data_IF_367911067379
#
_entry.id   IF_367911067379
#
_cell.length_a   1.000
_cell.length_b   1.000
_cell.length_c   1.000
_cell.angle_alpha   90.00
_cell.angle_beta   90.00
_cell.angle_gamma   90.00
#
_symmetry.space_group_name_H-M   'P 1'
#
loop_
_entity.id
_entity.type
_entity.pdbx_description
1 polymer ?
#
# COMPACT_ATOMS: atom_id res chain seq x y z
N UNK A 1 -2.68 14.62 -3.83
CA UNK A 1 -2.92 13.83 -3.64
C UNK A 1 -4.34 13.03 -3.97
N UNK A 2 -4.36 11.71 -3.94
CA UNK A 2 -5.48 11.06 -4.65
C UNK A 2 -6.12 9.98 -3.90
N UNK A 3 -7.48 9.79 -3.42
CA UNK A 3 -7.99 8.53 -2.96
C UNK A 3 -8.64 7.59 -4.15
N UNK A 4 -8.22 6.20 -3.90
CA UNK A 4 -9.48 6.01 -4.85
C UNK A 4 -9.44 4.55 -4.21
N UNK A 5 -10.15 3.35 -4.82
CA UNK A 5 -10.64 2.30 -4.19
C UNK A 5 -10.08 0.98 -5.25
N UNK A 6 -9.76 0.04 -4.10
CA UNK A 6 -9.27 -1.33 -4.60
C UNK A 6 -10.27 -1.71 -5.98
N UNK A 7 -10.82 -1.58 -5.74
CA UNK A 7 -12.08 -1.79 -6.94
C UNK A 7 -12.11 -1.53 -8.00
N UNK A 8 -11.57 0.32 -7.63
CA UNK A 8 -11.57 0.85 -9.05
C UNK A 8 -10.45 0.81 -9.57
N UNK A 9 -9.51 0.41 -9.01
CA UNK A 9 -7.86 0.40 -9.36
C UNK A 9 -7.52 -1.37 -10.58
N UNK A 10 -8.39 -1.97 -9.51
CA UNK A 10 -8.58 -3.44 -10.08
C UNK A 10 -9.01 -3.55 -11.48
N UNK A 11 -10.56 -2.38 -11.66
CA UNK A 11 -10.89 -1.99 -13.03
C UNK A 11 -10.32 -1.46 -14.09
N UNK A 12 -9.34 -0.69 -13.58
CA UNK A 12 -8.85 0.55 -14.49
C UNK A 12 -7.36 -0.76 -14.85
N UNK A 13 -6.87 -1.12 -14.50
CA UNK A 13 -5.85 -1.95 -14.45
C UNK A 13 -5.92 -3.60 -15.12
N UNK A 14 -7.70 -4.45 -14.97
CA UNK A 14 -7.56 -5.31 -15.81
C UNK A 14 -7.27 -5.69 -17.36
N UNK A 15 -6.80 -4.37 -17.70
CA UNK A 15 -5.65 -4.01 -18.75
C UNK A 15 -4.57 -3.94 -19.13
N UNK A 16 -3.95 -3.73 -17.89
CA UNK A 16 -2.54 -3.77 -17.77
C UNK A 16 -1.66 -4.44 -16.27
N UNK A 17 -0.53 -5.33 -16.57
CA UNK A 17 -0.47 -6.11 -15.71
C UNK A 17 0.36 -6.09 -14.23
N UNK A 18 -1.47 -5.99 -13.33
CA UNK A 18 -0.70 -5.79 -12.05
C UNK A 18 -0.35 -6.71 -11.36
N UNK A 19 -0.14 -7.55 -11.79
CA UNK A 19 0.89 -8.44 -11.18
C UNK A 19 2.26 -8.60 -11.18
N UNK A 20 2.28 -7.79 -12.02
CA UNK A 20 3.87 -7.34 -12.27
C UNK A 20 4.72 -6.76 -11.02
N UNK A 21 5.76 -7.19 -10.51
CA UNK A 21 6.39 -5.76 -9.87
C UNK A 21 6.73 -4.65 -10.26
N UNK A 22 6.73 -3.46 -9.56
CA UNK A 22 6.26 -2.23 -9.77
C UNK A 22 7.11 -1.86 -9.00
N UNK A 23 8.52 -0.53 -9.12
CA UNK A 23 8.85 0.14 -8.40
C UNK A 23 8.03 1.57 -8.19
N UNK A 24 7.24 1.87 -7.02
CA UNK A 24 6.42 3.04 -7.09
C UNK A 24 7.51 4.29 -6.91
N UNK A 25 7.54 5.14 -7.19
CA UNK A 25 7.68 6.96 -7.08
C UNK A 25 7.19 7.87 -5.90
N UNK A 26 5.75 7.12 -5.76
CA UNK A 26 4.89 8.02 -4.37
C UNK A 26 4.77 7.24 -3.03
N UNK A 27 4.33 7.55 -2.26
CA UNK A 27 3.83 7.02 -0.86
C UNK A 27 2.36 6.14 -1.14
N UNK A 28 1.93 5.08 -1.17
CA UNK A 28 0.97 4.18 -1.23
C UNK A 28 0.28 4.28 0.30
N UNK A 29 -0.79 4.45 0.49
CA UNK A 29 -1.42 3.92 2.07
C UNK A 29 -2.84 3.15 1.50
N UNK A 30 -2.50 1.64 1.83
CA UNK A 30 -3.75 1.12 2.07
C UNK A 30 -4.34 0.64 3.41
N UNK A 31 -5.66 1.19 3.04
CA UNK A 31 -6.31 0.91 4.44
C UNK A 31 -7.36 -0.31 4.00
N UNK A 32 -7.55 -1.61 4.54
CA UNK A 32 -8.12 -2.97 4.09
C UNK A 32 -9.37 -2.62 5.08
N UNK A 33 -10.51 -2.81 4.03
CA UNK A 33 -12.03 -2.48 4.84
C UNK A 33 -12.55 -4.14 4.84
N UNK A 34 -11.95 -4.64 3.91
CA UNK A 34 -13.16 -5.90 4.05
C UNK A 34 -12.22 -7.31 3.19
N UNK A 35 -12.24 -8.25 3.53
CA UNK A 35 -11.48 -9.76 2.72
C UNK A 35 -10.49 -9.57 3.10
N UNK A 36 -9.22 -10.53 2.56
CA UNK A 36 -8.33 -11.15 2.92
C UNK A 36 -7.62 -11.13 1.67
N UNK A 37 -5.85 -10.70 1.45
CA UNK A 37 -5.39 -11.28 0.31
C UNK A 37 -3.99 -10.70 0.80
N UNK A 38 -2.85 -10.90 -1.01
CA UNK A 38 -1.59 -10.41 -0.75
C UNK A 38 -1.39 -9.36 -1.04
N UNK A 39 0.09 -8.98 -0.48
CA UNK A 39 0.79 -7.52 -1.05
C UNK A 39 2.26 -7.86 -0.84
N UNK A 40 3.20 -7.69 -1.86
CA UNK A 40 4.45 -7.82 -1.08
C UNK A 40 4.90 -6.91 -1.34
N UNK A 41 5.78 -6.17 -0.96
CA UNK A 41 6.60 -5.08 -1.04
C UNK A 41 8.31 -5.24 -0.61
N UNK A 42 9.35 -4.92 -1.40
CA UNK A 42 10.88 -5.49 -1.34
C UNK A 42 11.02 -6.44 -0.94
N UNK A 43 10.26 -7.81 -1.79
CA UNK A 43 10.19 -8.89 -1.96
C UNK A 43 9.73 -9.73 -0.29
N UNK A 44 8.97 -9.08 0.06
CA UNK A 44 8.34 -9.37 1.54
C UNK A 44 6.87 -9.63 0.91
N UNK A 45 5.92 -10.84 1.39
CA UNK A 45 4.47 -10.59 0.98
C UNK A 45 3.99 -10.35 2.61
N UNK A 46 3.22 -9.55 2.52
CA UNK A 46 2.32 -9.40 3.62
C UNK A 46 1.13 -9.59 3.18
N UNK A 47 0.33 -10.19 4.16
CA UNK A 47 -0.94 -10.93 4.15
C UNK A 47 -1.75 -9.83 4.87
N UNK A 48 -2.69 -9.71 4.10
CA UNK A 48 -3.44 -8.45 4.65
C UNK A 48 -5.10 -8.80 5.08
N UNK A 49 -5.77 -8.38 6.14
CA UNK A 49 -7.17 -8.81 6.05
C UNK A 49 -7.62 -7.47 6.83
N UNK A 50 -9.31 -7.15 6.99
CA UNK A 50 -9.79 -6.21 7.62
C UNK A 50 -9.42 -5.41 8.12
N UNK A 51 -9.44 -4.16 8.55
CA UNK A 51 -9.05 -3.20 9.72
C UNK A 51 -7.07 -3.20 9.01
N UNK A 52 -6.24 -4.01 8.46
CA UNK A 52 -5.08 -3.73 8.41
C UNK A 52 -4.58 -2.50 7.55
N UNK A 53 -3.70 -1.73 7.69
CA UNK A 53 -3.26 -0.61 6.95
C UNK A 53 -1.74 -0.95 6.40
N UNK A 54 -1.07 -1.25 5.16
CA UNK A 54 0.15 -1.43 4.74
C UNK A 54 0.36 0.04 4.01
N UNK A 55 1.50 0.55 4.56
CA UNK A 55 2.26 1.56 3.41
C UNK A 55 3.63 1.11 2.92
N UNK A 56 3.43 2.04 1.66
CA UNK A 56 4.47 1.62 0.74
C UNK A 56 4.97 3.15 0.57
N UNK A 57 6.40 3.22 0.85
CA UNK A 57 7.49 4.19 0.42
C UNK A 57 7.78 4.26 -0.86
N UNK A 58 8.08 5.62 -1.11
CA UNK A 58 8.91 6.12 -2.28
C UNK A 58 10.08 5.02 -2.91
N UNK A 59 10.22 4.73 -3.52
CA UNK A 59 11.24 3.52 -4.22
C UNK A 59 11.21 2.28 -3.63
N UNK A 60 10.57 2.02 -3.13
CA UNK A 60 9.93 0.46 -2.69
C UNK A 60 9.36 -0.57 -3.74
N UNK A 61 9.54 -1.45 -3.84
CA UNK A 61 9.39 -2.30 -5.04
C UNK A 61 7.75 -2.92 -4.37
N UNK A 62 6.94 -2.69 -5.19
CA UNK A 62 5.54 -3.72 -4.82
C UNK A 62 5.04 -4.62 -6.09
N UNK A 63 4.49 -5.33 -5.57
CA UNK A 63 3.75 -6.74 -6.52
C UNK A 63 2.38 -6.64 -5.56
N UNK A 64 1.26 -6.84 -6.44
CA UNK A 64 -0.07 -7.27 -6.25
C UNK A 64 -0.31 -8.29 -6.19
N UNK A 65 -0.96 -8.90 -5.31
CA UNK A 65 -1.64 -10.50 -5.16
C UNK A 65 -3.12 -10.29 -4.77
N UNK A 66 -3.65 -9.52 -5.54
CA UNK A 66 -5.07 -9.61 -5.61
C UNK A 66 -6.34 -10.23 -5.50
N UNK A 67 -6.76 -11.06 -3.98
CA UNK A 67 -8.17 -11.68 -4.14
C UNK A 67 -8.97 -11.16 -4.48
N UNK A 68 -10.25 -11.58 -5.21
CA UNK A 68 -11.37 -10.81 -5.79
C UNK A 68 -12.05 -10.12 -4.28
N UNK A 69 -11.80 -11.00 -3.13
CA UNK A 69 -12.82 -10.57 -2.12
C UNK A 69 -12.27 -9.23 -1.12
N UNK A 70 -10.84 -8.69 -1.55
CA UNK A 70 -9.82 -7.74 -0.97
C UNK A 70 -10.40 -6.48 -1.06
N UNK A 71 -11.38 -5.98 0.00
CA UNK A 71 -12.08 -4.10 -0.50
C UNK A 71 -11.03 -3.57 0.20
N UNK A 72 -11.12 -1.85 -0.44
CA UNK A 72 -10.88 -1.18 0.62
C UNK A 72 -10.17 0.18 -0.52
N UNK A 73 -9.40 1.26 0.32
CA UNK A 73 -9.03 2.32 0.03
C UNK A 73 -7.78 2.69 -0.28
N UNK A 74 -6.75 3.79 -1.56
CA UNK A 74 -5.53 3.64 -1.55
C UNK A 74 -5.72 5.21 -1.49
N UNK A 75 -4.81 5.70 -0.44
CA UNK A 75 -4.19 6.93 -0.48
C UNK A 75 -3.06 6.98 -1.37
N UNK A 76 -3.22 7.80 -2.31
CA UNK A 76 -1.65 7.88 -3.30
C UNK A 76 -0.99 9.34 -2.89
N UNK A 77 0.22 9.02 -2.49
CA UNK A 77 0.36 10.96 -2.03
C UNK A 77 1.81 10.75 -2.80
N UNK A 78 2.11 11.89 -4.16
CA UNK A 78 3.60 12.64 -4.00
C UNK A 78 4.69 13.16 -4.01
N UNK A 79 5.81 12.74 -3.89
CA UNK A 79 6.68 13.41 -3.10
C UNK A 79 6.66 14.89 -2.65
N UNK A 80 6.53 15.70 -4.16
CA UNK A 80 6.18 17.17 -3.93
C UNK A 80 4.73 17.29 -3.03
N UNK A 81 3.70 16.81 -2.51
CA UNK A 81 2.71 16.54 -1.47
C UNK A 81 2.92 16.56 -0.13
N UNK A 82 4.53 15.61 -0.24
CA UNK A 82 5.11 15.65 1.47
C UNK A 82 5.91 16.50 1.76
N UNK A 83 5.86 17.25 2.95
CA UNK A 83 6.76 18.53 3.24
C UNK A 83 8.26 18.20 3.77
N UNK A 84 8.85 18.88 4.16
CA UNK A 84 10.43 18.32 4.35
C UNK A 84 10.37 17.63 6.01
N UNK A 85 9.21 17.37 6.60
CA UNK A 85 9.31 16.51 7.90
C UNK A 85 8.75 15.08 7.94
N UNK A 86 8.54 14.42 6.46
CA UNK A 86 8.04 13.04 6.72
C UNK A 86 9.97 12.45 6.67
N UNK A 87 10.31 12.38 7.95
CA UNK A 87 11.43 11.81 8.30
C UNK A 87 11.01 10.84 9.74
N UNK A 88 10.52 9.13 9.35
CA UNK A 88 10.34 8.52 10.07
C UNK A 88 11.54 8.17 11.05
N UNK A 89 11.24 8.91 11.82
CA UNK A 89 12.28 8.59 13.38
C UNK A 89 12.04 7.37 13.59
N UNK A 90 12.94 6.26 13.37
CA UNK A 90 12.44 4.67 13.85
C UNK A 90 13.22 4.23 15.17
N UNK A 91 13.33 5.36 15.75
CA UNK A 91 13.76 5.44 17.69
C UNK A 91 11.97 5.24 18.39
N UNK A 92 10.95 5.38 17.79
CA UNK A 92 9.59 5.75 18.75
C UNK A 92 8.61 4.44 19.05
N UNK A 93 9.03 3.64 18.35
CA UNK A 93 7.79 2.40 18.10
C UNK A 93 9.01 0.78 19.30
N UNK A 94 9.33 1.13 20.37
CA UNK A 94 9.79 0.36 21.17
C UNK A 94 10.14 0.96 22.62
N UNK A 95 8.76 0.89 23.17
CA UNK A 95 8.24 0.88 24.55
C UNK A 95 6.68 0.76 24.68
N UNK A 96 6.64 -0.66 24.39
CA UNK A 96 5.26 -0.86 25.10
C UNK A 96 4.62 -2.21 24.87
N UNK A 97 5.42 -2.97 25.46
CA UNK A 97 5.07 -4.19 26.15
C UNK A 97 4.10 -4.73 27.26
N UNK A 98 3.28 -4.87 27.09
CA UNK A 98 2.37 -5.44 28.19
C UNK A 98 2.94 -6.58 29.09
#
# INVERSE_FOLDING_TARGET
MEVITLRGLRAKLLDLEMGAPQRVDFLLLLLVEQGEGGHVVDFVTHLLHAADVLLVRPGQVQQWRLDAGLEGLLVLVSPSALGPSVGLNSAALRSGAF
#
